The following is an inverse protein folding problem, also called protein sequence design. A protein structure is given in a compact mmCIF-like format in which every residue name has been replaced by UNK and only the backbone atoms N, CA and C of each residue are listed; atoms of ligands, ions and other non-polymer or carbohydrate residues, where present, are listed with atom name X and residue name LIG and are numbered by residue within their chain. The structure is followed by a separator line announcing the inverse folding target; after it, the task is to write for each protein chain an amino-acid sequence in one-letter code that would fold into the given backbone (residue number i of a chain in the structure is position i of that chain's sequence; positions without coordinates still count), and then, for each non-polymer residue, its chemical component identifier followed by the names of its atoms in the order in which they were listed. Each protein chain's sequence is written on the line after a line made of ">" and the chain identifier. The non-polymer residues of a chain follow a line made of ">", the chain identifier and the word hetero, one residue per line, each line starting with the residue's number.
data_IF_900649052784
#
_entry.id   IF_900649052784
#
_cell.length_a   1.000
_cell.length_b   1.000
_cell.length_c   1.000
_cell.angle_alpha   90.00
_cell.angle_beta   90.00
_cell.angle_gamma   90.00
#
_symmetry.space_group_name_H-M   'P 1'
#
loop_
_entity.id
_entity.type
_entity.pdbx_description
1 polymer ?
#
# COMPACT_ATOMS: atom_id res chain seq x y z
N UNK A 1 16.31 -4.41 -18.51
CA UNK A 1 15.55 -3.37 -17.06
C UNK A 1 14.77 -4.06 -16.04
N UNK A 2 15.17 -4.47 -15.37
CA UNK A 2 15.19 -5.61 -14.28
C UNK A 2 13.27 -5.22 -13.55
N UNK A 3 13.11 -5.92 -13.99
CA UNK A 3 11.37 -5.92 -13.08
C UNK A 3 11.64 -6.25 -11.67
N UNK A 4 11.31 -5.29 -11.01
CA UNK A 4 10.99 -4.96 -9.61
C UNK A 4 9.70 -5.58 -9.24
N UNK A 5 8.91 -6.30 -8.87
CA UNK A 5 7.82 -6.93 -8.17
C UNK A 5 7.45 -6.25 -6.97
N UNK A 6 6.85 -5.23 -6.76
CA UNK A 6 6.25 -4.99 -5.15
C UNK A 6 5.45 -5.80 -4.54
N UNK A 7 6.15 -6.31 -3.48
CA UNK A 7 5.86 -7.25 -2.68
C UNK A 7 4.52 -6.98 -1.46
N UNK A 8 5.06 -5.64 -0.77
CA UNK A 8 3.95 -5.08 0.38
C UNK A 8 4.52 -3.74 0.16
N UNK A 9 3.61 -2.79 0.96
CA UNK A 9 3.61 -1.46 1.08
C UNK A 9 3.54 -0.96 2.21
N UNK A 10 4.51 0.17 3.12
CA UNK A 10 3.98 0.33 4.20
C UNK A 10 3.44 2.23 4.11
N UNK A 11 2.54 2.53 4.47
CA UNK A 11 2.15 3.89 4.56
C UNK A 11 2.29 4.44 5.64
N UNK A 12 2.89 5.53 5.87
CA UNK A 12 3.13 6.36 7.16
C UNK A 12 1.95 7.58 7.22
N UNK A 13 1.44 7.06 8.30
CA UNK A 13 -0.04 8.09 7.87
C UNK A 13 -1.13 6.83 7.81
N UNK A 14 -1.47 6.90 9.18
CA UNK A 14 -2.60 6.30 8.77
C UNK A 14 -4.47 7.23 9.34
N UNK A 15 -4.28 8.61 8.63
CA UNK A 15 -5.50 9.11 8.48
C UNK A 15 -6.49 8.90 7.02
N UNK A 16 -7.48 9.39 7.02
CA UNK A 16 -8.58 9.20 6.17
C UNK A 16 -7.91 8.68 4.33
N UNK A 17 -6.75 9.81 4.20
CA UNK A 17 -6.08 9.73 3.36
C UNK A 17 -5.16 8.62 2.97
N UNK A 18 -4.58 8.32 4.19
CA UNK A 18 -3.13 6.86 4.08
C UNK A 18 -4.38 6.16 4.00
N UNK A 19 -5.60 5.94 4.88
CA UNK A 19 -6.35 4.79 4.81
C UNK A 19 -7.17 4.38 3.45
N UNK A 20 -7.11 5.45 2.69
CA UNK A 20 -8.45 5.48 1.37
C UNK A 20 -6.64 4.55 0.24
N UNK A 21 -5.88 5.37 0.41
CA UNK A 21 -4.72 4.67 -0.29
C UNK A 21 -4.11 2.99 -0.19
N UNK A 22 -4.26 2.86 1.43
CA UNK A 22 -4.21 1.62 2.06
C UNK A 22 -5.28 0.69 1.57
N UNK A 23 -6.53 1.05 1.56
CA UNK A 23 -7.63 0.20 0.53
C UNK A 23 -7.40 -0.06 -0.77
N UNK A 24 -6.82 1.22 -1.58
CA UNK A 24 -7.20 0.89 -3.12
C UNK A 24 -5.82 -0.02 -3.45
N UNK A 25 -4.58 -0.19 -2.89
CA UNK A 25 -3.65 -1.05 -2.66
C UNK A 25 -4.07 -2.52 -2.47
N UNK A 26 -5.18 -3.16 -1.31
CA UNK A 26 -5.49 -4.03 -0.67
C UNK A 26 -6.42 -4.72 -1.82
N UNK A 27 -7.12 -3.54 -2.39
CA UNK A 27 -8.06 -4.28 -3.50
C UNK A 27 -6.80 -4.97 -5.20
N UNK A 28 -6.14 -4.26 -5.32
CA UNK A 28 -5.08 -5.01 -6.15
C UNK A 28 -4.04 -6.29 -6.04
N UNK A 29 -4.87 -6.37 -4.29
CA UNK A 29 -3.99 -7.88 -3.83
C UNK A 29 -2.65 -6.89 -3.04
N UNK A 30 -2.55 -5.96 -3.33
CA UNK A 30 -0.99 -5.37 -2.71
C UNK A 30 -1.17 -5.13 -1.13
N UNK A 31 -0.37 -6.29 -0.17
CA UNK A 31 -0.49 -6.25 1.36
C UNK A 31 -0.01 -4.58 1.39
N UNK A 32 -0.91 -3.80 2.61
CA UNK A 32 -0.20 -2.77 2.91
C UNK A 32 -0.34 -2.47 4.23
N UNK A 33 0.89 -1.83 5.12
CA UNK A 33 0.96 -1.95 6.45
C UNK A 33 0.86 0.04 6.80
N UNK A 34 -0.19 0.30 7.89
CA UNK A 34 -0.44 1.58 8.03
C UNK A 34 0.61 1.71 9.68
N UNK A 35 1.47 2.70 9.20
CA UNK A 35 2.23 3.39 10.61
C UNK A 35 1.60 4.71 11.43
#
# INVERSE_FOLDING_TARGET
>A
MVNRTIKKVAILGSGTMGSGIAAQLANVGIPSYLL
#
